data_IF_366666801922
#
_entry.id   IF_366666801922
#
_cell.length_a   1.000
_cell.length_b   1.000
_cell.length_c   1.000
_cell.angle_alpha   90.00
_cell.angle_beta   90.00
_cell.angle_gamma   90.00
#
_symmetry.space_group_name_H-M   'P 1'
#
loop_
_entity.id
_entity.type
_entity.pdbx_description
1 polymer ?
#
# COMPACT_ATOMS: atom_id res chain seq x y z
N UNK A 1 -40.73 -7.41 0.53
CA UNK A 1 -39.45 -6.74 1.53
C UNK A 1 -38.03 -6.37 0.66
N UNK A 2 -37.92 -5.17 0.99
CA UNK A 2 -36.59 -4.21 0.20
C UNK A 2 -35.65 -4.67 1.12
N UNK A 3 -34.96 -5.21 1.17
CA UNK A 3 -33.67 -5.61 1.91
C UNK A 3 -32.42 -5.24 1.18
N UNK A 4 -32.59 -4.05 2.06
CA UNK A 4 -31.71 -2.52 2.25
C UNK A 4 -29.84 -3.72 2.09
N UNK A 5 -29.23 -3.78 1.24
CA UNK A 5 -28.05 -4.65 0.43
C UNK A 5 -26.90 -3.72 1.60
N UNK A 6 -27.00 -3.32 2.62
CA UNK A 6 -25.73 -2.74 3.95
C UNK A 6 -23.73 -3.35 2.78
N UNK A 7 -23.28 -2.66 2.76
CA UNK A 7 -21.76 -2.64 2.45
C UNK A 7 -21.64 -3.81 3.58
N UNK A 8 -21.47 -4.10 4.76
CA UNK A 8 -20.74 -4.81 5.90
C UNK A 8 -21.58 -6.26 5.40
N UNK A 9 -23.38 -5.96 5.37
CA UNK A 9 -23.19 -7.67 5.04
C UNK A 9 -23.02 -8.53 3.83
N UNK A 10 -22.00 -7.91 3.11
CA UNK A 10 -21.99 -8.44 1.57
C UNK A 10 -20.53 -9.56 1.59
N UNK A 11 -20.61 -10.93 2.02
CA UNK A 11 -19.28 -11.13 2.47
C UNK A 11 -18.09 -10.89 1.38
N UNK A 12 -18.39 -11.22 0.20
CA UNK A 12 -17.28 -10.95 -0.62
C UNK A 12 -16.69 -9.24 -0.61
N UNK A 13 -17.61 -8.30 -0.52
CA UNK A 13 -17.09 -7.04 -0.42
C UNK A 13 -16.08 -7.20 1.17
N UNK A 14 -16.69 -7.29 2.52
CA UNK A 14 -15.95 -8.03 3.37
C UNK A 14 -14.87 -8.45 3.30
N UNK A 15 -14.42 -9.91 2.97
CA UNK A 15 -13.57 -10.42 1.93
C UNK A 15 -12.64 -9.49 1.27
N UNK A 16 -12.71 -8.85 0.59
CA UNK A 16 -11.52 -8.08 -0.24
C UNK A 16 -11.22 -6.96 0.35
N UNK A 17 -11.94 -6.13 1.08
CA UNK A 17 -11.57 -5.41 2.37
C UNK A 17 -10.78 -6.10 3.78
N UNK A 18 -10.98 -7.04 3.87
CA UNK A 18 -10.10 -7.98 4.89
C UNK A 18 -8.52 -8.11 4.04
N UNK A 19 -8.35 -8.81 3.12
CA UNK A 19 -7.26 -8.55 2.43
C UNK A 19 -6.31 -7.72 1.73
N UNK A 20 -7.23 -6.46 1.68
CA UNK A 20 -6.74 -5.22 1.59
C UNK A 20 -6.06 -4.98 2.37
N UNK A 21 -7.08 -4.94 4.00
CA UNK A 21 -6.06 -4.32 5.18
C UNK A 21 -5.05 -5.46 6.03
N UNK A 22 -4.91 -6.87 5.34
CA UNK A 22 -3.70 -7.26 5.72
C UNK A 22 -2.71 -7.56 5.00
N UNK A 23 -3.35 -6.96 3.68
CA UNK A 23 -1.91 -6.47 2.74
C UNK A 23 -1.23 -4.81 3.07
N UNK A 24 -2.21 -3.85 3.80
CA UNK A 24 -1.70 -2.82 4.26
C UNK A 24 -0.86 -2.84 5.55
N UNK A 25 -1.14 -4.22 6.27
CA UNK A 25 -0.67 -4.38 7.59
C UNK A 25 0.91 -5.09 7.71
N UNK A 26 0.84 -5.91 6.42
CA UNK A 26 1.85 -6.92 5.51
C UNK A 26 3.14 -5.34 5.45
N UNK A 27 2.94 -4.55 4.12
CA UNK A 27 3.27 -3.46 3.68
C UNK A 27 3.80 -2.86 5.07
N UNK A 28 3.42 -2.49 5.61
CA UNK A 28 3.60 -1.12 7.06
C UNK A 28 4.84 -2.44 7.73
N UNK A 29 4.75 -3.55 8.25
CA UNK A 29 5.45 -4.65 8.84
C UNK A 29 6.55 -4.74 8.09
N UNK A 30 6.57 -5.13 6.62
CA UNK A 30 7.64 -5.57 6.17
C UNK A 30 8.79 -4.32 5.98
N UNK A 31 8.02 -2.95 6.51
CA UNK A 31 8.81 -1.67 6.02
C UNK A 31 9.53 -1.69 7.31
N UNK A 32 8.66 -1.56 8.25
CA UNK A 32 9.08 -1.37 9.77
C UNK A 32 10.47 -2.27 9.81
N UNK A 33 10.33 -3.49 9.71
CA UNK A 33 10.74 -4.69 10.14
C UNK A 33 12.60 -4.45 9.24
N UNK A 34 12.26 -4.17 8.37
CA UNK A 34 13.53 -3.49 7.20
C UNK A 34 14.12 -1.91 7.53
N UNK A 35 13.24 -1.00 8.40
CA UNK A 35 13.87 -0.06 8.99
C UNK A 35 14.57 -0.37 10.49
N UNK A 36 13.59 -1.35 11.20
CA UNK A 36 14.70 -2.02 12.33
C UNK A 36 16.12 -2.46 12.55
N UNK A 37 15.75 -3.06 11.43
CA UNK A 37 17.01 -4.16 10.88
C UNK A 37 18.74 -3.53 10.72
N UNK A 38 18.35 -1.66 10.27
CA UNK A 38 19.06 -0.83 9.42
C UNK A 38 19.04 -0.14 10.19
N UNK A 39 19.05 0.02 11.48
CA UNK A 39 19.68 0.80 12.91
C UNK A 39 21.12 0.87 13.05
N UNK A 40 22.10 0.20 12.03
CA UNK A 40 23.51 0.10 12.08
C UNK A 40 24.16 0.94 10.96
N UNK A 41 22.92 1.63 9.59
CA UNK A 41 24.09 2.10 8.20
C UNK A 41 23.13 3.51 7.92
N UNK A 42 23.96 4.87 8.21
CA UNK A 42 23.56 5.97 7.98
C UNK A 42 22.55 6.28 6.51
N UNK A 43 22.80 5.28 5.73
CA UNK A 43 22.38 5.74 4.22
C UNK A 43 21.61 4.42 3.69
N UNK A 44 20.35 4.87 3.58
CA UNK A 44 18.82 4.43 2.56
C UNK A 44 19.42 5.32 1.42
N UNK A 45 19.00 4.16 0.54
CA UNK A 45 18.96 4.65 -0.64
C UNK A 45 17.21 4.28 -0.84
N UNK A 46 16.73 5.41 -1.34
CA UNK A 46 15.72 6.04 -1.83
C UNK A 46 14.97 6.17 -3.02
N UNK A 47 16.13 6.40 -4.01
CA UNK A 47 15.38 6.61 -5.45
C UNK A 47 16.80 6.16 -6.16
N UNK A 48 16.56 5.56 -7.52
CA UNK A 48 17.27 5.45 -8.36
C UNK A 48 16.95 6.66 -9.40
N UNK A 49 18.09 7.69 -9.76
CA UNK A 49 17.45 8.08 -11.04
C UNK A 49 18.21 7.91 -11.90
N UNK A 50 18.43 7.68 -12.92
CA UNK A 50 19.07 7.35 -14.34
C UNK A 50 19.85 8.51 -14.79
N UNK A 51 19.16 10.02 -14.17
CA UNK A 51 20.00 10.87 -14.99
C UNK A 51 21.59 11.45 -14.55
N UNK A 52 21.42 10.31 -13.51
CA UNK A 52 23.26 10.74 -12.26
C UNK A 52 23.89 9.96 -12.61
N UNK A 53 23.91 8.94 -13.61
CA UNK A 53 24.89 8.05 -14.52
C UNK A 53 25.32 6.74 -13.40
N UNK A 54 25.82 5.73 -13.19
CA UNK A 54 26.06 4.31 -12.20
C UNK A 54 25.95 4.49 -10.92
N UNK A 55 25.73 5.91 -10.52
CA UNK A 55 25.50 6.23 -8.76
C UNK A 55 24.73 6.78 -8.60
N UNK A 56 23.72 7.24 -9.19
CA UNK A 56 22.64 7.86 -9.12
C UNK A 56 21.74 7.59 -7.99
N UNK A 57 22.42 7.06 -7.37
CA UNK A 57 21.21 6.43 -6.02
C UNK A 57 21.06 7.72 -4.84
N UNK A 58 19.81 8.28 -4.70
CA UNK A 58 19.69 9.44 -3.58
C UNK A 58 19.76 8.44 -2.42
N UNK A 59 20.59 8.86 -1.92
CA UNK A 59 20.33 8.26 -0.50
C UNK A 59 19.71 9.13 0.64
N UNK A 60 19.00 8.94 1.11
CA UNK A 60 18.23 9.85 2.37
C UNK A 60 17.68 9.73 3.62
N UNK A 61 17.12 9.65 4.12
CA UNK A 61 16.83 9.86 5.26
C UNK A 61 15.40 9.10 5.64
N UNK A 62 15.54 8.87 7.37
CA UNK A 62 13.99 8.01 7.80
C UNK A 62 13.28 8.18 7.20
N UNK A 63 12.88 9.81 7.29
CA UNK A 63 11.73 9.91 7.01
C UNK A 63 11.23 10.01 5.54
N UNK A 64 12.37 9.36 4.58
CA UNK A 64 11.40 9.09 3.27
C UNK A 64 11.10 7.73 2.94
N UNK A 65 12.03 6.66 4.60
CA UNK A 65 10.63 5.67 4.75
C UNK A 65 9.98 5.50 4.83
N UNK A 66 9.55 6.66 5.82
CA UNK A 66 8.02 6.45 6.50
C UNK A 66 7.28 7.45 5.21
N UNK A 67 7.30 7.90 4.27
CA UNK A 67 6.44 8.20 2.76
C UNK A 67 6.22 6.39 2.50
N UNK A 68 7.01 5.81 2.56
CA UNK A 68 6.16 4.31 1.94
C UNK A 68 5.54 3.88 2.54
N UNK A 69 5.37 3.90 4.13
CA UNK A 69 4.37 3.79 5.02
C UNK A 69 3.19 4.22 4.94
N UNK A 70 3.12 5.80 5.03
CA UNK A 70 2.19 6.53 4.47
C UNK A 70 1.70 6.59 3.10
N UNK A 71 2.25 5.86 2.14
CA UNK A 71 1.56 5.88 0.89
C UNK A 71 0.72 4.36 1.06
N UNK A 72 1.29 3.10 1.39
CA UNK A 72 0.24 2.30 2.05
C UNK A 72 -0.82 2.57 2.71
N UNK A 73 -0.99 3.50 3.84
CA UNK A 73 -2.14 4.05 4.51
C UNK A 73 -2.81 4.65 3.66
N UNK A 74 -2.52 5.79 2.65
CA UNK A 74 -3.96 6.41 1.70
C UNK A 74 -3.76 5.74 0.71
N UNK A 75 -3.37 4.68 0.15
CA UNK A 75 -4.00 4.15 -0.85
C UNK A 75 -4.92 2.88 -0.18
N UNK A 76 -4.68 2.24 0.87
CA UNK A 76 -5.51 1.52 1.94
C UNK A 76 -6.94 2.47 2.35
N UNK A 77 -6.82 4.04 2.52
CA UNK A 77 -7.99 4.96 3.15
C UNK A 77 -8.86 5.33 1.89
N UNK A 78 -7.76 5.43 0.43
CA UNK A 78 -8.66 6.27 -0.31
C UNK A 78 -9.64 5.24 -0.98
N UNK A 79 -9.02 4.12 -0.98
CA UNK A 79 -9.33 2.72 -1.68
C UNK A 79 -10.48 2.10 -0.94
N UNK A 80 -10.98 2.52 0.44
CA UNK A 80 -11.80 1.89 1.16
C UNK A 80 -12.84 2.67 1.18
N UNK A 81 -12.70 4.23 1.04
CA UNK A 81 -13.46 5.66 0.81
C UNK A 81 -14.27 5.44 -0.25
N UNK A 82 -13.06 5.06 -1.51
CA UNK A 82 -13.73 4.85 -2.65
C UNK A 82 -14.79 3.89 -2.77
N UNK A 83 -14.70 2.50 -2.57
CA UNK A 83 -15.33 1.18 -2.31
C UNK A 83 -16.75 1.63 -1.65
N UNK A 84 -16.59 2.08 -0.46
CA UNK A 84 -17.77 2.73 0.30
C UNK A 84 -18.91 3.40 -0.18
N UNK A 85 -17.94 4.88 -1.39
CA UNK A 85 -19.27 5.72 -1.80
C UNK A 85 -19.37 5.10 -2.94
N UNK A 86 -19.02 4.09 -3.70
CA UNK A 86 -19.18 3.53 -5.30
C UNK A 86 -20.37 2.13 -4.49
N UNK A 87 -19.94 1.13 -3.34
CA UNK A 87 -21.73 0.20 -3.21
C UNK A 87 -22.91 0.89 -3.67
N UNK A 88 -23.79 2.07 -3.03
CA UNK A 88 -25.04 2.31 -2.81
C UNK A 88 -25.16 2.83 -4.19
N UNK A 89 -24.22 2.92 -5.68
CA UNK A 89 -24.21 2.54 -6.79
C UNK A 89 -24.49 1.76 -7.74
N UNK A 90 -23.49 1.04 -7.53
CA UNK A 90 -23.35 -0.35 -8.17
C UNK A 90 -22.30 -1.25 -7.10
N UNK A 91 -22.49 -2.11 -6.50
CA UNK A 91 -21.92 -3.70 -5.97
C UNK A 91 -21.06 -3.52 -6.78
N UNK A 92 -20.48 -4.04 -7.96
CA UNK A 92 -19.59 -4.32 -9.13
C UNK A 92 -18.84 -3.32 -9.19
N UNK A 93 -19.14 -1.74 -9.42
CA UNK A 93 -18.11 -1.06 -9.02
C UNK A 93 -17.08 -0.57 -7.64
N UNK A 94 -17.98 -0.84 -6.57
CA UNK A 94 -16.98 -1.21 -5.60
C UNK A 94 -16.05 -2.66 -5.41
N UNK A 95 -16.61 -3.75 -6.05
CA UNK A 95 -15.53 -4.85 -5.84
C UNK A 95 -14.43 -4.35 -6.71
N UNK A 96 -14.91 -3.84 -7.94
CA UNK A 96 -13.74 -3.82 -8.76
C UNK A 96 -12.65 -2.34 -8.11
N UNK A 97 -13.07 -1.46 -7.75
CA UNK A 97 -12.38 -0.28 -6.73
C UNK A 97 -11.64 -1.31 -5.52
N UNK A 98 -11.77 -2.26 -5.20
CA UNK A 98 -11.12 -2.92 -3.84
C UNK A 98 -9.97 -3.60 -4.80
N UNK A 99 -10.68 -4.65 -5.75
CA UNK A 99 -10.05 -5.55 -6.46
C UNK A 99 -8.70 -4.29 -7.26
N UNK A 100 -8.53 -3.20 -7.51
CA UNK A 100 -7.42 -2.43 -8.54
C UNK A 100 -6.69 -1.64 -7.05
N UNK A 101 -7.53 -1.75 -5.98
CA UNK A 101 -6.02 -1.66 -4.90
C UNK A 101 -5.52 -2.65 -4.31
N UNK A 102 -5.56 -3.95 -4.39
CA UNK A 102 -4.85 -4.96 -4.48
C UNK A 102 -3.66 -4.99 -5.10
N UNK A 103 -3.50 -4.58 -6.48
CA UNK A 103 -1.97 -4.84 -7.25
C UNK A 103 -1.60 -3.34 -6.50
N UNK A 104 -2.22 -2.87 -6.30
CA UNK A 104 -1.59 -1.13 -6.34
C UNK A 104 -0.46 -1.26 -4.51
N UNK A 105 -1.29 -1.99 -3.32
CA UNK A 105 -0.38 -2.50 -2.40
C UNK A 105 0.22 -3.47 -3.26
N UNK A 106 0.18 -4.36 -3.50
CA UNK A 106 0.97 -5.38 -4.08
C UNK A 106 3.03 -4.38 -4.72
N UNK A 107 2.33 -3.71 -5.46
CA UNK A 107 3.20 -3.20 -6.20
C UNK A 107 3.91 -2.21 -5.55
N UNK A 108 3.34 -1.15 -4.10
CA UNK A 108 4.49 -0.99 -2.94
C UNK A 108 5.12 -1.61 -2.47
N UNK A 109 4.62 -2.80 -1.66
CA UNK A 109 5.41 -4.09 -1.20
C UNK A 109 6.80 -4.17 -2.41
N UNK A 110 6.78 -4.50 -3.51
CA UNK A 110 7.29 -4.92 -4.26
C UNK A 110 8.81 -4.02 -4.36
N UNK A 111 7.98 -2.59 -4.43
CA UNK A 111 8.81 -1.68 -4.57
C UNK A 111 9.45 -0.95 -3.46
N UNK A 112 8.87 -0.95 -2.30
CA UNK A 112 9.94 -1.38 -0.69
C UNK A 112 10.69 -2.08 -0.81
N UNK A 113 10.35 -3.22 -1.38
CA UNK A 113 11.16 -4.12 -0.75
C UNK A 113 12.54 -3.75 -2.06
N UNK A 114 12.56 -3.81 -3.16
CA UNK A 114 13.55 -3.14 -3.92
C UNK A 114 14.34 -2.18 -3.60
N UNK A 115 13.86 -1.29 -3.35
CA UNK A 115 14.44 0.14 -2.58
C UNK A 115 15.19 -0.63 -1.20
N UNK A 116 15.14 -1.00 -0.53
CA UNK A 116 15.50 -1.65 0.58
C UNK A 116 16.40 -2.61 0.74
N UNK A 117 15.99 -3.29 -0.73
CA UNK A 117 17.62 -4.43 -1.19
C UNK A 117 18.64 -3.96 -1.85
N UNK A 118 18.36 -2.72 -2.45
CA UNK A 118 19.31 -2.19 -2.89
C UNK A 118 20.39 -1.16 -2.66
N UNK A 119 20.08 -1.39 -0.96
CA UNK A 119 20.95 -0.71 0.19
C UNK A 119 22.44 -0.84 -0.31
#
# INVERSE_FOLDING_TARGET
>A
MSVRKNFIQDRSSLLLVSINAFLMLAAITFVALKLDASKGTSNYIISFRSSLGLNGYTQGTVWDVMGLIAAAVVFFVVGLVLAYRTYPIRRELSLVVLALTMPLLVLLIIVSNALLLLR
#
